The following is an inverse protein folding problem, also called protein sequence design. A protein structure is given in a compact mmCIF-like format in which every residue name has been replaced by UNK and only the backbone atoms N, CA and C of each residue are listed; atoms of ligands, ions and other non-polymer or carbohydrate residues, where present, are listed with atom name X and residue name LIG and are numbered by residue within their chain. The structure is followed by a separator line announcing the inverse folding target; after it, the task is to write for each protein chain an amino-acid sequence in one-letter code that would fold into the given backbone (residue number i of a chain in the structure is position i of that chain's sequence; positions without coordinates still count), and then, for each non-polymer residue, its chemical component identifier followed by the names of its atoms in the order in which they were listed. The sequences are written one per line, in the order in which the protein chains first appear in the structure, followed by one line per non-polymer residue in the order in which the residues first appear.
data_IF_230550824857
#
_entry.id   IF_230550824857
#
_cell.length_a   1.000
_cell.length_b   1.000
_cell.length_c   1.000
_cell.angle_alpha   90.00
_cell.angle_beta   90.00
_cell.angle_gamma   90.00
#
_symmetry.space_group_name_H-M   'P 1'
#
loop_
_entity.id
_entity.type
_entity.pdbx_description
1 polymer ?
#
# COMPACT_ATOMS: atom_id res chain seq x y z
N UNK A 1 2.99 16.36 15.00
CA UNK A 1 2.20 15.22 15.01
C UNK A 1 0.71 15.46 14.08
N UNK A 2 0.84 14.91 12.82
CA UNK A 2 -0.62 14.98 12.58
C UNK A 2 -1.97 14.45 12.91
N UNK A 3 -2.34 15.28 13.86
CA UNK A 3 -3.85 14.99 14.36
C UNK A 3 -5.05 14.09 13.18
N UNK A 4 -4.67 14.72 11.91
CA UNK A 4 -5.76 13.86 11.26
C UNK A 4 -5.31 13.14 10.62
N UNK A 5 -3.91 12.33 10.57
CA UNK A 5 -3.59 11.41 9.45
C UNK A 5 -4.02 10.48 11.11
N UNK A 6 -4.43 10.52 12.47
CA UNK A 6 -4.56 9.61 13.47
C UNK A 6 -6.53 9.25 13.47
N UNK A 7 -6.69 10.53 13.66
CA UNK A 7 -8.25 10.37 13.20
C UNK A 7 -8.46 9.58 12.46
N UNK A 8 -8.01 9.98 10.88
CA UNK A 8 -8.24 8.64 9.93
C UNK A 8 -7.80 7.62 9.84
N UNK A 9 -6.77 7.15 10.83
CA UNK A 9 -6.59 5.94 11.00
C UNK A 9 -7.73 4.99 11.99
N UNK A 10 -7.79 5.96 13.41
CA UNK A 10 -8.68 5.70 14.41
C UNK A 10 -9.75 5.16 13.55
N UNK A 11 -10.54 5.92 12.65
CA UNK A 11 -11.75 5.98 11.73
C UNK A 11 -12.06 4.94 11.28
N UNK A 12 -10.62 4.61 10.53
CA UNK A 12 -10.78 3.06 9.47
C UNK A 12 -10.85 1.92 10.31
N UNK A 13 -9.60 2.02 11.36
CA UNK A 13 -10.11 0.43 12.46
C UNK A 13 -11.42 0.53 12.96
N UNK A 14 -11.91 1.46 13.63
CA UNK A 14 -13.12 1.29 13.83
C UNK A 14 -14.18 1.12 12.72
N UNK A 15 -14.55 2.08 11.71
CA UNK A 15 -15.19 1.51 10.47
C UNK A 15 -15.22 0.11 10.21
N UNK A 16 -14.10 -0.99 10.39
CA UNK A 16 -13.60 -1.86 9.99
C UNK A 16 -14.92 -2.87 10.69
N UNK A 17 -15.57 -2.60 11.68
CA UNK A 17 -16.47 -3.04 12.22
C UNK A 17 -17.99 -3.44 11.73
N UNK A 18 -18.33 -2.30 10.63
CA UNK A 18 -19.23 -2.15 10.16
C UNK A 18 -19.09 -2.29 8.75
N UNK A 19 -17.97 -2.44 7.97
CA UNK A 19 -17.71 -3.18 6.29
C UNK A 19 -17.20 -4.31 6.18
N UNK A 20 -17.74 -4.64 5.09
CA UNK A 20 -17.35 -6.27 4.50
C UNK A 20 -16.06 -6.76 4.68
N UNK A 21 -16.45 -7.98 5.22
CA UNK A 21 -14.59 -8.30 4.99
C UNK A 21 -14.51 -9.35 3.53
N UNK A 22 -13.51 -9.12 3.21
CA UNK A 22 -12.96 -9.27 1.95
C UNK A 22 -11.95 -10.39 1.79
N UNK A 23 -11.78 -11.18 0.74
CA UNK A 23 -10.65 -12.10 0.42
C UNK A 23 -9.30 -11.04 0.25
N UNK A 24 -8.11 -11.70 0.52
CA UNK A 24 -7.14 -11.26 0.02
C UNK A 24 -6.90 -10.83 -1.41
N UNK A 25 -7.43 -11.24 -2.25
CA UNK A 25 -6.99 -10.67 -3.80
C UNK A 25 -8.19 -10.03 -3.91
N UNK A 26 -8.80 -9.89 -2.94
CA UNK A 26 -9.82 -8.57 -3.47
C UNK A 26 -9.54 -7.04 -3.17
N UNK A 27 -9.90 -6.53 -4.05
CA UNK A 27 -9.76 -4.63 -3.82
C UNK A 27 -10.52 -4.34 -2.80
N UNK A 28 -9.70 -3.72 -2.06
CA UNK A 28 -10.31 -3.06 -1.00
C UNK A 28 -10.34 -1.21 -1.13
N UNK A 29 -11.79 -1.10 -0.45
CA UNK A 29 -11.77 0.53 -1.50
C UNK A 29 -11.66 1.04 -0.19
N UNK A 30 -11.30 1.90 0.23
CA UNK A 30 -11.27 3.07 1.46
C UNK A 30 -11.50 4.74 0.74
N UNK A 31 -12.83 5.08 1.25
CA UNK A 31 -13.05 6.59 1.31
C UNK A 31 -12.45 7.21 1.86
N UNK A 32 -12.06 8.37 1.17
CA UNK A 32 -11.43 9.27 1.81
C UNK A 32 -12.14 10.79 1.45
N UNK A 33 -11.61 12.19 1.89
CA UNK A 33 -11.86 13.74 1.81
C UNK A 33 -11.28 14.24 2.19
N UNK A 34 -10.41 15.20 0.77
CA UNK A 34 -9.31 15.95 0.90
C UNK A 34 -9.75 17.11 2.19
N UNK A 35 -9.04 17.54 2.93
CA UNK A 35 -9.30 18.39 4.03
C UNK A 35 -8.24 19.38 3.73
N UNK A 36 -8.30 20.94 4.78
CA UNK A 36 -7.49 22.09 4.68
C UNK A 36 -5.95 21.70 4.84
N UNK A 37 -6.01 20.76 6.28
CA UNK A 37 -4.85 20.39 6.37
C UNK A 37 -4.32 19.21 5.75
N UNK A 38 -4.43 18.75 4.44
CA UNK A 38 -4.18 17.84 3.43
C UNK A 38 -3.50 19.02 1.89
N UNK A 39 -3.72 20.13 1.91
CA UNK A 39 -3.45 21.05 1.19
C UNK A 39 -1.96 21.53 1.05
N UNK A 40 -1.21 21.99 -0.26
CA UNK A 40 -0.07 22.68 -0.12
C UNK A 40 -0.41 23.86 -0.45
N UNK A 41 0.63 24.92 -0.83
CA UNK A 41 0.49 25.99 -1.05
C UNK A 41 -0.25 26.45 -2.55
N UNK A 42 -0.27 25.39 -3.48
CA UNK A 42 -0.87 25.72 -4.51
C UNK A 42 -2.46 25.20 -3.79
N UNK A 43 -3.32 24.73 -3.21
CA UNK A 43 -4.23 24.67 -3.12
C UNK A 43 -5.20 23.06 -2.78
N UNK A 44 -4.15 22.35 -3.50
CA UNK A 44 -4.13 21.34 -4.20
C UNK A 44 -3.35 20.40 -3.00
N UNK A 45 -4.23 18.90 -2.89
CA UNK A 45 -3.84 17.66 -2.35
C UNK A 45 -1.78 17.70 -2.18
N UNK A 46 -1.33 17.83 -1.08
CA UNK A 46 0.04 17.93 -0.68
C UNK A 46 0.60 15.87 -1.29
N UNK A 47 1.38 15.97 -2.17
CA UNK A 47 2.28 15.15 -2.50
C UNK A 47 2.50 13.92 -1.67
N UNK A 48 2.55 14.41 -0.56
CA UNK A 48 2.87 13.24 0.66
C UNK A 48 2.16 12.60 1.74
N UNK A 49 0.73 13.24 1.09
CA UNK A 49 -0.61 13.01 1.65
C UNK A 49 -0.96 11.91 1.09
N UNK A 50 -0.41 11.22 -0.45
CA UNK A 50 -0.78 10.48 -1.22
C UNK A 50 -0.14 9.16 -0.55
N UNK A 51 0.69 9.13 -0.06
CA UNK A 51 1.81 8.04 0.77
C UNK A 51 0.77 7.58 1.99
N UNK A 52 0.58 8.74 2.80
CA UNK A 52 -0.10 8.61 3.97
C UNK A 52 -1.19 7.69 3.91
N UNK A 53 -2.16 8.34 2.84
CA UNK A 53 -3.58 7.73 2.70
C UNK A 53 -3.04 6.27 2.41
N UNK A 54 -2.45 5.87 1.22
CA UNK A 54 -1.65 4.58 0.62
C UNK A 54 -1.27 3.63 1.92
N UNK A 55 -0.44 4.06 3.37
CA UNK A 55 -0.59 3.34 4.30
C UNK A 55 -2.03 3.04 4.78
N UNK A 56 -2.71 4.16 5.21
CA UNK A 56 -3.98 3.60 5.90
C UNK A 56 -4.80 2.56 5.23
N UNK A 57 -4.76 2.77 3.40
CA UNK A 57 -5.36 1.98 2.76
C UNK A 57 -4.74 0.54 2.53
N UNK A 58 -3.51 0.07 2.89
CA UNK A 58 -2.76 -1.00 2.83
C UNK A 58 -3.12 -1.55 4.57
N UNK A 59 -3.29 -0.26 5.19
CA UNK A 59 -4.06 -1.28 6.59
C UNK A 59 -5.47 -1.69 6.85
N UNK A 60 -6.08 -0.63 5.90
CA UNK A 60 -7.59 -0.89 5.67
C UNK A 60 -7.84 -2.49 5.16
N UNK A 61 -7.03 -3.08 4.15
CA UNK A 61 -6.57 -4.36 3.62
C UNK A 61 -6.65 -5.68 4.16
N UNK A 62 -5.24 -5.31 5.20
CA UNK A 62 -4.88 -5.77 6.02
C UNK A 62 -5.81 -6.33 7.02
N UNK A 63 -6.64 -5.92 7.62
CA UNK A 63 -7.74 -5.55 8.26
C UNK A 63 -9.00 -6.75 8.03
N UNK A 64 -9.44 -5.66 7.14
CA UNK A 64 -10.46 -6.46 6.22
C UNK A 64 -10.72 -7.58 5.73
N UNK A 65 -8.94 -8.52 5.47
CA UNK A 65 -8.80 -9.19 4.67
C UNK A 65 -8.42 -10.83 6.16
N UNK A 66 -8.30 -9.89 7.35
CA UNK A 66 -7.92 -11.33 8.46
C UNK A 66 -6.63 -10.98 8.65
N UNK A 67 -5.81 -10.73 7.43
CA UNK A 67 -4.28 -11.21 7.37
C UNK A 67 -3.75 -10.38 8.59
N UNK A 68 -4.00 -9.54 9.06
CA UNK A 68 -3.30 -8.48 10.60
C UNK A 68 -3.53 -9.34 11.46
N UNK A 69 -4.65 -10.18 12.06
CA UNK A 69 -4.44 -10.91 13.05
C UNK A 69 -3.69 -11.79 12.61
N UNK A 70 -3.66 -12.32 11.49
CA UNK A 70 -2.42 -13.79 11.24
C UNK A 70 -0.82 -13.14 11.76
N UNK A 71 -0.31 -12.28 10.89
CA UNK A 71 0.28 -11.04 10.94
C UNK A 71 0.98 -11.35 12.71
N UNK A 72 -0.03 -11.17 13.32
CA UNK A 72 0.29 -10.51 14.72
C UNK A 72 0.53 -11.72 15.47
N UNK A 73 -0.22 -13.00 15.30
CA UNK A 73 0.07 -14.06 15.96
C UNK A 73 1.40 -15.20 15.60
N UNK A 74 2.01 -15.11 14.47
CA UNK A 74 3.02 -15.21 14.16
C UNK A 74 3.78 -14.16 14.42
N UNK A 75 4.04 -13.03 14.87
CA UNK A 75 4.91 -12.43 15.14
C UNK A 75 5.68 -11.47 13.82
N UNK A 76 4.77 -11.17 12.84
CA UNK A 76 4.99 -10.61 11.65
C UNK A 76 4.58 -9.47 11.48
N UNK A 77 5.52 -8.65 10.82
CA UNK A 77 5.17 -7.28 10.09
C UNK A 77 5.30 -7.04 8.79
N UNK A 78 4.65 -6.08 8.42
CA UNK A 78 4.94 -5.48 6.94
C UNK A 78 5.86 -4.68 7.31
N UNK A 79 6.73 -4.43 5.74
CA UNK A 79 7.30 -3.31 5.80
C UNK A 79 7.66 -3.07 4.18
N UNK A 80 7.58 -1.62 4.26
CA UNK A 80 7.75 -1.19 2.86
C UNK A 80 9.19 -1.15 1.90
N UNK A 81 9.70 -1.83 1.20
CA UNK A 81 10.96 -2.04 0.60
C UNK A 81 11.18 -0.90 -0.14
N UNK A 82 9.89 -0.66 -1.28
CA UNK A 82 9.76 0.57 -2.33
C UNK A 82 8.90 1.09 -2.77
N UNK A 83 8.25 2.55 -3.58
CA UNK A 83 7.34 2.78 -3.57
C UNK A 83 7.12 3.58 -4.54
N UNK A 84 6.47 3.52 -5.85
CA UNK A 84 6.36 4.47 -7.40
C UNK A 84 4.77 4.95 -7.29
N UNK A 85 4.51 6.29 -7.44
CA UNK A 85 3.55 6.94 -7.74
C UNK A 85 3.93 7.77 -8.80
N UNK A 86 2.95 7.87 -9.80
CA UNK A 86 2.21 8.96 -10.76
C UNK A 86 1.02 9.78 -10.55
N UNK A 87 1.61 10.99 -10.69
CA UNK A 87 0.29 11.44 -10.56
C UNK A 87 0.03 12.58 -11.84
N UNK A 88 -1.72 12.12 -12.26
CA UNK A 88 -2.46 12.48 -13.27
C UNK A 88 -2.79 13.85 -13.18
N UNK A 89 -3.99 14.07 -11.81
CA UNK A 89 -4.69 14.90 -11.90
C UNK A 89 -4.75 15.18 -10.61
N UNK A 90 -4.97 16.83 -10.01
CA UNK A 90 -4.68 17.32 -8.79
C UNK A 90 -5.99 16.74 -7.87
N UNK A 91 -5.87 16.80 -6.65
CA UNK A 91 -7.09 16.72 -6.25
C UNK A 91 -7.45 17.90 -5.37
N UNK A 92 -8.41 18.42 -5.24
CA UNK A 92 -8.82 19.64 -4.46
C UNK A 92 -9.82 19.48 -2.94
N UNK A 93 -9.69 20.44 -2.67
CA UNK A 93 -10.34 20.83 -1.06
C UNK A 93 -11.87 20.15 -1.14
N UNK A 94 -11.91 19.27 0.15
CA UNK A 94 -13.15 18.72 0.28
C UNK A 94 -13.84 17.85 -0.95
N UNK A 95 -13.04 16.98 -1.93
CA UNK A 95 -12.90 16.34 -2.60
C UNK A 95 -12.99 14.66 -1.88
N UNK A 96 -14.27 13.70 -2.81
CA UNK A 96 -14.10 12.81 -2.00
C UNK A 96 -13.83 12.19 -2.74
N UNK A 97 -12.61 10.77 -2.84
CA UNK A 97 -11.91 10.53 -2.87
C UNK A 97 -12.00 8.92 -2.47
N UNK A 98 -11.98 7.87 -3.70
CA UNK A 98 -11.66 6.13 -2.83
C UNK A 98 -10.73 6.01 -3.61
N UNK A 99 -9.86 5.16 -2.81
CA UNK A 99 -8.31 4.80 -2.81
C UNK A 99 -8.80 3.00 -2.94
N UNK A 100 -8.75 2.90 -3.62
CA UNK A 100 -8.25 1.24 -4.56
C UNK A 100 -7.20 0.59 -3.90
N UNK A 101 -6.84 -0.30 -3.34
CA UNK A 101 -6.08 -0.87 -2.86
C UNK A 101 -6.04 -2.48 -3.51
N UNK A 102 -4.76 -3.03 -3.97
CA UNK A 102 -5.62 -4.69 -4.47
C UNK A 102 -4.21 -5.23 -4.50
N UNK A 103 -3.88 -6.25 -3.84
CA UNK A 103 -2.43 -7.05 -3.92
C UNK A 103 -2.53 -7.63 -5.60
N UNK A 104 -1.17 -7.37 -6.43
CA UNK A 104 -1.20 -7.48 -7.57
C UNK A 104 -0.89 -8.83 -7.93
N UNK A 105 0.37 -9.22 -7.20
CA UNK A 105 1.01 -10.11 -7.18
C UNK A 105 2.08 -10.50 -6.15
N UNK A 106 3.23 -11.45 -6.50
CA UNK A 106 4.56 -11.38 -5.17
C UNK A 106 5.88 -12.11 -6.11
N UNK A 107 6.27 -12.04 -5.41
CA UNK A 107 7.90 -12.65 -6.10
C UNK A 107 8.59 -13.42 -5.22
N UNK A 108 9.32 -14.09 -5.22
CA UNK A 108 9.63 -14.87 -3.81
C UNK A 108 9.96 -14.12 -2.26
N UNK A 109 10.28 -13.12 -2.52
CA UNK A 109 10.22 -12.34 -1.22
C UNK A 109 9.73 -10.79 -0.75
N UNK A 110 8.76 -10.55 -1.83
CA UNK A 110 8.32 -9.21 -2.12
C UNK A 110 6.77 -9.21 -2.34
N UNK A 111 5.52 -8.81 -2.01
CA UNK A 111 3.92 -8.75 -2.30
C UNK A 111 4.05 -6.92 -3.11
N UNK A 112 3.65 -6.94 -4.26
CA UNK A 112 3.19 -6.15 -4.70
C UNK A 112 1.67 -5.42 -5.00
N UNK A 113 1.85 -4.82 -4.47
CA UNK A 113 0.34 -3.71 -4.34
C UNK A 113 0.17 -2.61 -4.75
N UNK A 114 -1.05 -2.36 -5.51
CA UNK A 114 -1.64 -1.43 -6.27
C UNK A 114 -2.41 -0.86 -5.80
N UNK A 115 -2.60 0.57 -6.26
CA UNK A 115 -3.11 1.64 -5.24
C UNK A 115 -3.56 2.57 -6.22
N UNK A 116 -4.91 3.03 -6.40
CA UNK A 116 -5.70 3.68 -7.06
C UNK A 116 -6.27 5.05 -6.43
N UNK A 117 -6.14 6.38 -6.80
CA UNK A 117 -6.79 7.26 -6.02
C UNK A 117 -8.01 7.67 -6.77
N UNK A 118 -9.69 7.43 -6.69
CA UNK A 118 -10.01 7.56 -7.54
C UNK A 118 -11.07 8.73 -6.87
N UNK A 119 -11.87 9.21 -8.55
CA UNK A 119 -12.65 10.06 -8.17
C UNK A 119 -13.71 10.28 -9.04
N UNK A 120 -15.06 9.53 -8.99
CA UNK A 120 -15.82 9.25 -9.28
C UNK A 120 -15.28 8.19 -10.19
N UNK A 121 -15.07 8.03 -11.65
CA UNK A 121 -14.52 6.58 -12.25
C UNK A 121 -13.40 7.41 -13.14
N UNK A 122 -12.93 8.26 -12.87
CA UNK A 122 -11.50 8.81 -12.89
C UNK A 122 -10.51 8.59 -12.13
N UNK A 123 -9.18 7.84 -12.73
CA UNK A 123 -8.01 7.62 -11.78
C UNK A 123 -7.29 9.36 -11.88
N UNK A 124 -7.25 9.13 -11.03
CA UNK A 124 -6.44 10.51 -10.07
C UNK A 124 -4.54 10.24 -10.03
N UNK A 125 -4.81 9.54 -9.05
CA UNK A 125 -3.03 8.70 -9.64
C UNK A 125 -3.07 7.60 -9.52
N UNK A 126 -1.62 7.15 -9.42
CA UNK A 126 -1.99 5.76 -9.39
C UNK A 126 -0.44 5.12 -8.81
N UNK A 127 -0.29 4.14 -7.92
CA UNK A 127 1.24 3.51 -7.44
C UNK A 127 1.25 2.11 -7.37
N UNK A 128 2.12 1.72 -7.40
CA UNK A 128 2.55 0.32 -6.92
C UNK A 128 3.53 0.28 -6.16
N UNK A 129 3.48 -0.26 -4.89
CA UNK A 129 3.89 -0.53 -4.17
C UNK A 129 4.66 -1.97 -3.53
N UNK A 130 5.58 -2.05 -2.90
CA UNK A 130 7.09 -3.18 -3.12
C UNK A 130 6.77 -3.58 -1.47
N UNK A 131 6.28 -4.88 -1.15
CA UNK A 131 6.26 -4.57 0.16
C UNK A 131 6.91 -5.73 0.75
N UNK A 132 7.28 -6.29 1.97
CA UNK A 132 8.08 -7.33 2.93
C UNK A 132 7.40 -7.38 3.73
N UNK A 133 7.50 -8.99 4.01
CA UNK A 133 7.00 -9.33 5.45
C UNK A 133 7.86 -9.59 6.25
N UNK A 134 8.31 -9.24 7.77
CA UNK A 134 9.54 -9.23 8.46
C UNK A 134 8.70 -10.19 9.68
N UNK A 135 9.85 -11.16 10.02
CA UNK A 135 9.58 -11.73 11.94
C UNK A 135 10.62 -10.91 12.31
N UNK A 136 9.75 -10.83 13.51
CA UNK A 136 10.84 -10.27 14.37
C UNK A 136 11.96 -11.23 15.30
N UNK A 137 11.75 -12.52 15.05
CA UNK A 137 12.51 -13.30 15.44
C UNK A 137 13.36 -13.95 14.28
N UNK A 138 13.16 -14.07 12.89
CA UNK A 138 13.88 -14.42 11.71
C UNK A 138 14.37 -13.61 10.89
N UNK A 139 13.92 -12.36 10.85
CA UNK A 139 13.65 -11.10 9.49
C UNK A 139 13.14 -11.35 8.73
N UNK A 140 13.94 -11.47 7.17
CA UNK A 140 12.66 -11.46 5.93
C UNK A 140 12.35 -12.53 5.87
N UNK A 141 11.38 -12.95 5.61
CA UNK A 141 10.34 -14.20 4.99
C UNK A 141 9.85 -14.27 3.93
N UNK A 142 9.89 -15.36 3.11
CA UNK A 142 9.48 -15.88 1.57
C UNK A 142 8.05 -15.88 1.70
N UNK A 143 8.12 -15.26 0.45
CA UNK A 143 6.77 -15.24 0.31
C UNK A 143 5.42 -16.62 0.43
N UNK A 144 6.48 -17.55 -0.02
CA UNK A 144 5.41 -19.15 -0.34
C UNK A 144 5.30 -19.18 1.29
N UNK A 145 6.21 -19.23 2.72
CA UNK A 145 5.98 -19.31 3.29
C UNK A 145 5.07 -18.56 4.57
N UNK A 146 4.50 -17.68 3.92
CA UNK A 146 3.54 -16.33 4.32
C UNK A 146 1.91 -16.78 3.51
N UNK A 147 2.24 -17.39 2.17
CA UNK A 147 1.19 -17.66 1.62
C UNK A 147 0.46 -19.35 2.25
N UNK A 148 1.58 -19.94 2.47
CA UNK A 148 0.93 -21.50 3.06
C UNK A 148 0.13 -21.00 4.05
N UNK A 149 0.70 -19.84 4.96
CA UNK A 149 0.42 -19.78 6.32
C UNK A 149 -1.54 -19.07 6.12
N UNK A 150 -1.55 -17.95 4.57
CA UNK A 150 -2.63 -16.68 4.75
C UNK A 150 -3.54 -17.24 3.76
N UNK A 151 -3.07 -18.21 2.84
CA UNK A 151 -4.02 -18.19 1.48
C UNK A 151 -3.58 -19.74 0.82
N UNK A 152 -4.61 -20.76 0.95
CA UNK A 152 -4.37 -22.02 0.44
C UNK A 152 -4.91 -21.91 -1.03
N UNK A 153 -3.67 -20.81 -1.67
CA UNK A 153 -4.06 -21.62 -3.19
C UNK A 153 -2.52 -21.46 -3.67
N UNK A 154 -2.39 -22.14 -4.84
CA UNK A 154 -1.26 -22.40 -5.80
C UNK A 154 -1.18 -21.20 -6.89
N UNK A 155 -2.40 -20.63 -6.93
CA UNK A 155 -2.87 -19.85 -7.99
C UNK A 155 -1.26 -18.40 -7.58
N UNK A 156 -0.39 -18.00 -8.84
CA UNK A 156 0.56 -17.43 -8.99
C UNK A 156 -0.03 -15.78 -9.48
N UNK A 157 -0.37 -14.96 -8.96
CA UNK A 157 -0.93 -13.94 -10.06
C UNK A 157 0.47 -13.90 -11.09
N UNK A 158 -0.09 -13.56 -12.06
CA UNK A 158 1.03 -13.08 -13.37
C UNK A 158 1.86 -11.70 -12.98
N UNK A 159 2.91 -11.52 -12.76
CA UNK A 159 3.72 -10.41 -12.74
C UNK A 159 3.73 -9.75 -13.62
N UNK A 160 3.73 -8.58 -13.94
CA UNK A 160 3.55 -7.70 -15.17
C UNK A 160 4.93 -7.72 -15.48
N UNK A 161 5.42 -7.50 -16.82
CA UNK A 161 6.76 -7.49 -17.42
C UNK A 161 7.60 -6.51 -16.59
N UNK A 162 7.26 -5.38 -16.88
CA UNK A 162 7.60 -3.31 -16.26
C UNK A 162 7.88 -4.11 -14.83
N UNK A 163 7.09 -4.46 -13.71
CA UNK A 163 7.59 -4.80 -12.67
C UNK A 163 8.64 -4.94 -12.53
N UNK A 164 9.41 -6.61 -13.36
CA UNK A 164 10.40 -6.82 -13.65
C UNK A 164 11.72 -5.99 -13.81
N UNK A 165 11.47 -4.70 -14.93
CA UNK A 165 12.68 -3.64 -15.06
C UNK A 165 12.65 -2.92 -13.83
N UNK A 166 11.42 -2.59 -13.03
CA UNK A 166 11.29 -1.82 -11.72
C UNK A 166 12.44 -2.41 -10.84
N UNK A 167 12.19 -3.75 -10.18
CA UNK A 167 13.16 -4.56 -9.62
C UNK A 167 14.55 -4.42 -9.98
N UNK A 168 15.00 -4.62 -11.37
CA UNK A 168 16.14 -3.98 -11.69
C UNK A 168 16.87 -2.51 -11.87
N UNK A 169 16.10 -1.77 -11.65
CA UNK A 169 15.80 -0.21 -11.69
C UNK A 169 16.74 -0.09 -10.13
N UNK A 170 16.23 -0.07 -8.81
CA UNK A 170 16.03 0.49 -7.79
C UNK A 170 17.53 -0.41 -7.30
N UNK A 171 17.92 -1.88 -7.89
CA UNK A 171 19.66 -1.67 -7.72
C UNK A 171 20.50 -0.89 -8.41
N UNK A 172 20.49 -0.51 -9.53
CA UNK A 172 21.08 0.72 -10.35
C UNK A 172 21.32 1.73 -9.57
N UNK A 173 20.23 2.49 -9.12
CA UNK A 173 20.05 3.59 -8.57
C UNK A 173 21.07 3.79 -7.15
N UNK A 174 20.42 2.62 -6.00
CA UNK A 174 21.23 2.58 -4.98
C UNK A 174 22.83 2.31 -4.76
N UNK A 175 23.19 1.44 -5.90
CA UNK A 175 24.54 1.22 -6.07
C UNK A 175 25.24 2.39 -6.99
N UNK A 176 24.61 3.21 -7.84
CA UNK A 176 25.24 3.98 -8.19
C UNK A 176 25.38 5.41 -7.43
N UNK A 177 24.44 5.34 -6.38
CA UNK A 177 24.38 7.16 -5.40
C UNK A 177 25.86 6.20 -4.46
N UNK A 178 26.21 5.10 -3.50
CA UNK A 178 27.44 4.33 -3.09
C UNK A 178 28.71 4.74 -4.00
N UNK A 179 28.56 4.05 -5.16
CA UNK A 179 29.71 4.81 -6.51
C UNK A 179 29.91 5.83 -6.38
N UNK A 180 29.57 6.43 -6.47
CA UNK A 180 29.57 8.11 -6.76
C UNK A 180 30.00 9.06 -4.71
N UNK A 181 30.19 8.19 -4.14
CA UNK A 181 30.40 8.20 -2.74
C UNK A 181 32.20 7.92 -2.31
N UNK A 182 32.84 7.25 -3.05
CA UNK A 182 34.37 6.99 -2.97
C UNK A 182 34.82 8.18 -4.30
#
# INVERSE_FOLDING_TARGET
MNLNLWGRLVYTLIAKRFRKKIEFMDTCITPFRVLPSDLDLNFHMNNARYFAWMDIGRLDLLNRSGMFSTMKQNNWFPVVADEKISFGKSLDLFDSVLLETKLHGWDAKNFYIQQQFKKKDEIYAGAIVKARILSKQRGPLETSEILETLYDSNDQPNIYPWLTEWKNSRFSLLGRIKKNRD
#
